data_IF_981258570347
#
_entry.id   IF_981258570347
#
_cell.length_a   1.000
_cell.length_b   1.000
_cell.length_c   1.000
_cell.angle_alpha   90.00
_cell.angle_beta   90.00
_cell.angle_gamma   90.00
#
_symmetry.space_group_name_H-M   'P 1'
#
loop_
_entity.id
_entity.type
_entity.pdbx_description
1 polymer ?
#
# COMPACT_ATOMS: atom_id res chain seq x y z
N UNK A 1 5.15 -28.17 -16.74
CA UNK A 1 4.94 -26.82 -15.79
C UNK A 1 6.33 -27.01 -15.00
N UNK A 2 7.36 -26.67 -15.05
CA UNK A 2 8.44 -27.14 -13.86
C UNK A 2 8.13 -26.07 -12.91
N UNK A 3 8.80 -26.49 -11.83
CA UNK A 3 8.88 -26.19 -10.61
C UNK A 3 8.60 -24.76 -10.86
N UNK A 4 9.64 -24.30 -11.09
CA UNK A 4 10.19 -22.83 -10.95
C UNK A 4 9.25 -21.75 -11.99
N UNK A 5 8.13 -22.10 -12.71
CA UNK A 5 6.61 -21.58 -13.40
C UNK A 5 6.13 -21.79 -12.31
N UNK A 6 5.75 -22.87 -11.45
CA UNK A 6 4.97 -22.49 -10.17
C UNK A 6 4.99 -21.18 -9.39
N UNK A 7 6.33 -21.52 -9.33
CA UNK A 7 6.87 -20.25 -8.14
C UNK A 7 6.53 -19.17 -8.51
N UNK A 8 6.56 -19.04 -9.79
CA UNK A 8 6.50 -17.70 -10.46
C UNK A 8 5.09 -17.10 -10.73
N UNK A 9 4.51 -18.07 -10.73
CA UNK A 9 2.77 -18.08 -10.89
C UNK A 9 2.35 -17.94 -9.95
N UNK A 10 2.09 -18.42 -8.70
CA UNK A 10 2.00 -17.64 -7.42
C UNK A 10 2.15 -16.21 -7.39
N UNK A 11 3.53 -15.67 -7.61
CA UNK A 11 3.70 -13.88 -7.40
C UNK A 11 3.08 -13.30 -8.54
N UNK A 12 2.92 -13.95 -9.53
CA UNK A 12 2.27 -13.11 -10.40
C UNK A 12 0.75 -12.17 -9.88
N UNK A 13 -0.34 -13.11 -9.37
CA UNK A 13 -1.41 -12.50 -8.59
C UNK A 13 -0.57 -11.10 -8.15
N UNK A 14 0.13 -11.70 -6.74
CA UNK A 14 0.85 -10.34 -6.22
C UNK A 14 1.01 -9.11 -6.72
N UNK A 15 2.24 -9.05 -8.24
CA UNK A 15 2.38 -7.97 -9.37
C UNK A 15 1.01 -7.63 -9.38
N UNK A 16 0.39 -8.30 -9.91
CA UNK A 16 -1.32 -7.43 -10.60
C UNK A 16 -2.17 -6.78 -9.43
N UNK A 17 -1.59 -7.24 -8.54
CA UNK A 17 -2.21 -6.78 -7.06
C UNK A 17 -1.60 -5.37 -7.24
N UNK A 18 -0.01 -5.25 -7.33
CA UNK A 18 0.71 -4.28 -6.63
C UNK A 18 1.21 -4.57 -5.51
N UNK A 19 1.22 -5.82 -5.07
CA UNK A 19 1.45 -5.86 -3.69
C UNK A 19 2.92 -6.98 -3.52
N UNK A 20 3.64 -7.01 -4.98
CA UNK A 20 4.79 -7.40 -5.11
C UNK A 20 5.71 -6.55 -5.18
N UNK A 21 7.10 -6.29 -4.47
CA UNK A 21 8.27 -5.70 -4.04
C UNK A 21 9.05 -5.36 -5.49
N UNK A 22 9.68 -4.33 -5.50
CA UNK A 22 10.65 -4.24 -6.88
C UNK A 22 11.69 -5.22 -7.36
N UNK A 23 12.35 -5.87 -6.18
CA UNK A 23 12.77 -7.14 -6.94
C UNK A 23 12.04 -8.14 -7.00
N UNK A 24 11.06 -8.62 -6.80
CA UNK A 24 9.97 -9.26 -7.22
C UNK A 24 10.05 -9.23 -8.56
N UNK A 25 9.49 -8.38 -8.79
CA UNK A 25 8.45 -7.77 -10.50
C UNK A 25 9.74 -7.61 -11.25
N UNK A 26 11.44 -7.55 -11.07
CA UNK A 26 12.24 -7.92 -11.51
C UNK A 26 12.29 -9.36 -12.45
N UNK A 27 12.10 -9.98 -11.13
CA UNK A 27 12.40 -11.63 -11.31
C UNK A 27 11.27 -12.32 -11.87
N UNK A 28 10.33 -11.65 -12.05
CA UNK A 28 8.76 -12.10 -12.56
C UNK A 28 8.99 -11.78 -13.79
N UNK A 29 9.73 -10.46 -14.67
CA UNK A 29 9.64 -10.17 -16.04
C UNK A 29 10.57 -10.83 -16.51
N UNK A 30 11.74 -11.07 -15.51
CA UNK A 30 12.81 -11.53 -16.87
C UNK A 30 12.63 -13.47 -16.81
N UNK A 31 11.63 -13.47 -16.09
CA UNK A 31 11.03 -15.11 -15.78
C UNK A 31 10.00 -14.85 -17.40
N UNK A 32 9.25 -13.74 -17.43
CA UNK A 32 7.79 -13.71 -18.60
C UNK A 32 8.67 -13.53 -19.86
N UNK A 33 9.78 -13.05 -20.25
CA UNK A 33 10.61 -12.50 -21.18
C UNK A 33 11.38 -14.10 -21.57
N UNK A 34 11.76 -14.91 -20.87
CA UNK A 34 12.10 -16.15 -20.96
C UNK A 34 10.74 -17.44 -21.05
N UNK A 35 9.57 -17.17 -21.50
CA UNK A 35 8.85 -18.23 -21.04
C UNK A 35 7.25 -17.55 -21.84
N UNK A 36 7.04 -17.73 -22.66
CA UNK A 36 5.87 -17.53 -23.36
C UNK A 36 4.95 -18.08 -22.73
N UNK A 37 5.09 -19.29 -22.15
CA UNK A 37 3.68 -20.04 -21.99
C UNK A 37 2.96 -19.29 -20.32
N UNK A 38 4.12 -18.52 -19.76
CA UNK A 38 3.73 -17.83 -18.27
C UNK A 38 3.38 -16.60 -18.62
N UNK A 39 3.38 -15.74 -19.77
CA UNK A 39 3.50 -14.47 -20.03
C UNK A 39 1.85 -14.81 -20.49
N UNK A 40 1.78 -15.92 -21.24
CA UNK A 40 -0.16 -16.24 -22.07
C UNK A 40 -0.67 -15.81 -20.64
N UNK A 41 -0.24 -16.47 -19.25
CA UNK A 41 -1.06 -16.36 -18.23
C UNK A 41 -0.83 -15.62 -17.38
N UNK A 42 -0.28 -14.56 -17.79
CA UNK A 42 -0.31 -13.26 -16.59
C UNK A 42 -1.27 -12.12 -17.68
N UNK A 43 -1.07 -12.63 -18.94
CA UNK A 43 -2.04 -11.36 -19.64
C UNK A 43 -3.69 -11.96 -19.51
N UNK A 44 -3.86 -13.19 -19.38
CA UNK A 44 -5.19 -13.34 -19.22
C UNK A 44 -5.68 -13.28 -17.62
N UNK A 45 -4.87 -13.64 -16.83
CA UNK A 45 -4.92 -12.80 -15.66
C UNK A 45 -5.24 -11.42 -14.92
N UNK A 46 -4.25 -10.31 -15.88
CA UNK A 46 -4.29 -8.79 -16.04
C UNK A 46 -5.53 -8.20 -16.55
N UNK A 47 -6.10 -9.16 -17.88
CA UNK A 47 -6.90 -8.76 -18.29
C UNK A 47 -8.06 -9.07 -17.64
N UNK A 48 -8.32 -10.22 -16.74
CA UNK A 48 -9.36 -10.42 -15.98
C UNK A 48 -9.50 -9.23 -14.90
N UNK A 49 -8.69 -8.71 -14.14
CA UNK A 49 -8.14 -8.04 -13.39
C UNK A 49 -8.87 -6.81 -13.42
N UNK A 50 -7.97 -6.27 -14.73
CA UNK A 50 -8.70 -5.44 -15.67
C UNK A 50 -10.34 -5.01 -15.83
N UNK A 51 -11.04 -6.14 -16.13
CA UNK A 51 -12.14 -6.03 -16.27
C UNK A 51 -12.71 -6.12 -15.16
N UNK A 52 -12.59 -6.75 -14.07
CA UNK A 52 -13.52 -6.86 -12.52
C UNK A 52 -13.01 -5.16 -12.42
N UNK A 53 -11.99 -4.63 -12.04
CA UNK A 53 -11.98 -3.57 -11.47
C UNK A 53 -12.36 -2.37 -12.79
N UNK A 54 -13.22 -2.38 -14.04
CA UNK A 54 -14.08 -1.74 -14.58
C UNK A 54 -15.32 -1.92 -14.38
N UNK A 55 -15.92 -3.11 -14.01
CA UNK A 55 -17.45 -3.44 -13.53
C UNK A 55 -17.93 -3.05 -12.10
N UNK A 56 -16.55 -3.23 -10.97
CA UNK A 56 -16.46 -2.91 -9.79
C UNK A 56 -15.96 -2.14 -9.14
N UNK A 57 -15.61 -0.76 -9.31
CA UNK A 57 -15.33 0.68 -9.20
C UNK A 57 -16.40 1.52 -9.09
N UNK A 58 -16.88 1.04 -7.55
CA UNK A 58 -17.38 2.27 -6.53
C UNK A 58 -16.66 3.24 -6.16
N UNK A 59 -17.33 4.78 -6.87
CA UNK A 59 -16.61 6.06 -6.12
C UNK A 59 -17.05 6.21 -4.26
N UNK A 60 -16.05 6.09 -3.52
CA UNK A 60 -16.43 6.69 -1.88
C UNK A 60 -16.73 7.44 -2.19
N UNK A 61 -17.87 7.60 -0.99
CA UNK A 61 -18.56 8.41 -0.60
C UNK A 61 -17.78 9.43 -0.23
N UNK A 62 -18.14 10.98 -0.70
CA UNK A 62 -17.33 12.25 -0.33
C UNK A 62 -16.79 12.34 1.06
N UNK A 63 -18.00 12.12 1.49
CA UNK A 63 -17.62 12.09 3.41
C UNK A 63 -16.79 11.31 3.82
N UNK A 64 -16.99 10.18 3.27
CA UNK A 64 -15.67 8.74 3.80
C UNK A 64 -14.08 9.51 3.12
N UNK A 65 -14.07 10.28 1.81
CA UNK A 65 -12.93 10.61 1.22
C UNK A 65 -12.21 11.75 2.19
N UNK A 66 -13.26 12.76 2.52
CA UNK A 66 -12.91 13.85 2.89
C UNK A 66 -12.32 13.32 4.68
N UNK A 67 -13.08 12.55 5.03
CA UNK A 67 -12.46 11.85 6.66
C UNK A 67 -11.40 11.48 6.30
N UNK A 68 -10.56 10.32 5.38
CA UNK A 68 -9.51 9.86 5.06
C UNK A 68 -8.34 11.06 4.56
N UNK A 69 -8.79 11.72 4.00
CA UNK A 69 -7.77 12.82 3.49
C UNK A 69 -7.66 13.79 4.78
N UNK A 70 -8.68 14.39 6.03
CA UNK A 70 -8.16 14.63 7.02
C UNK A 70 -7.31 14.35 7.94
N UNK A 71 -7.77 12.63 7.73
CA UNK A 71 -6.82 11.85 9.17
C UNK A 71 -5.53 12.02 8.57
N UNK A 72 -5.02 11.81 7.22
CA UNK A 72 -3.20 11.57 6.40
C UNK A 72 -3.21 12.75 5.95
N UNK A 73 -3.78 14.36 6.03
CA UNK A 73 -3.16 15.72 6.17
C UNK A 73 -2.86 15.95 7.53
N UNK A 74 -3.44 15.29 8.48
CA UNK A 74 -3.28 16.04 9.87
C UNK A 74 -2.13 15.30 10.50
N UNK A 75 -0.99 16.59 10.82
CA UNK A 75 0.10 16.53 11.35
C UNK A 75 -0.09 16.61 13.11
N UNK A 76 0.80 15.56 13.62
CA UNK A 76 0.85 15.58 15.31
C UNK A 76 2.19 15.80 15.76
N UNK A 77 2.26 16.74 16.46
CA UNK A 77 3.56 17.77 17.33
C UNK A 77 3.17 16.83 18.46
N UNK A 78 4.12 15.79 19.15
CA UNK A 78 4.39 15.62 20.08
C UNK A 78 5.73 16.01 20.73
N UNK A 79 5.37 16.76 21.79
CA UNK A 79 6.33 17.82 22.41
C UNK A 79 6.49 16.94 23.84
N UNK A 80 7.32 16.49 24.32
CA UNK A 80 8.00 15.38 25.58
C UNK A 80 8.63 16.37 26.23
N UNK A 81 7.94 16.86 28.04
CA UNK A 81 8.90 18.19 28.74
C UNK A 81 8.96 17.03 29.81
N UNK A 82 10.17 17.58 30.22
CA UNK A 82 10.49 16.75 31.72
C UNK A 82 10.31 17.77 32.66
N UNK A 83 9.70 17.60 33.80
CA UNK A 83 9.38 18.73 35.03
C UNK A 83 10.55 18.07 35.95
N UNK A 84 11.14 18.88 36.74
CA UNK A 84 11.86 18.65 37.40
C UNK A 84 10.88 19.36 38.97
N UNK A 85 10.63 18.86 39.82
CA UNK A 85 10.08 19.66 40.77
C UNK A 85 10.43 18.70 41.97
N UNK A 86 11.00 19.20 42.68
CA UNK A 86 11.34 18.82 43.74
C UNK A 86 12.71 17.46 43.27
N UNK A 87 12.72 16.26 44.25
CA UNK A 87 13.14 15.12 44.34
C UNK A 87 12.45 14.29 43.67
N UNK A 88 11.11 14.53 42.63
CA UNK A 88 10.69 14.11 41.61
C UNK A 88 10.87 14.31 40.47
N UNK A 89 11.22 13.44 39.58
CA UNK A 89 10.78 13.90 38.02
C UNK A 89 9.77 13.41 37.51
N UNK A 90 9.25 14.23 36.72
CA UNK A 90 7.69 14.00 35.81
C UNK A 90 8.10 14.03 34.40
N UNK A 91 7.61 12.75 33.38
CA UNK A 91 7.25 13.17 32.26
C UNK A 91 6.08 13.10 31.81
N UNK A 92 5.95 14.59 31.23
CA UNK A 92 4.60 15.50 30.67
C UNK A 92 4.45 14.84 29.10
N UNK A 93 3.56 14.53 28.67
CA UNK A 93 3.98 14.91 27.07
C UNK A 93 2.69 15.17 26.69
N UNK A 94 3.04 16.22 25.83
CA UNK A 94 1.77 17.34 25.51
C UNK A 94 1.80 16.80 23.80
N UNK A 95 0.95 16.20 23.34
CA UNK A 95 0.35 15.95 21.76
C UNK A 95 -0.38 16.89 21.38
N UNK A 96 0.17 17.64 19.88
CA UNK A 96 -0.62 18.64 19.58
C UNK A 96 -1.30 18.71 18.13
N UNK A 97 -2.52 18.44 17.67
CA UNK A 97 -3.13 18.22 16.27
C UNK A 97 -3.15 18.78 15.85
N UNK A 98 -3.09 18.87 14.62
CA UNK A 98 -3.20 20.14 13.54
C UNK A 98 -3.49 19.94 12.71
N UNK A 99 -4.56 20.11 11.93
CA UNK A 99 -4.98 19.00 10.49
C UNK A 99 -4.87 20.42 9.34
N UNK A 100 -4.12 20.70 8.48
CA UNK A 100 -4.80 21.53 7.10
C UNK A 100 -5.28 21.23 6.26
N UNK A 101 -6.57 21.96 6.44
CA UNK A 101 -7.71 21.91 5.92
C UNK A 101 -7.31 22.94 4.09
N UNK A 102 -7.08 21.98 3.12
CA UNK A 102 -6.84 22.56 2.01
C UNK A 102 -7.91 23.21 1.46
N UNK A 103 -8.72 24.69 0.94
CA UNK A 103 -10.44 24.39 1.01
C UNK A 103 -10.45 24.64 -0.48
#
# INVERSE_FOLDING_TARGET
MSAECDGVLARIYDAIDGEATSAELEEIHRHLEACPPCLEEYEVEAALKALVRRCCAEQAPEALRAKIVASITTVQTVTTVQAHAGDGSAVVTRVTRTTTVEG
#
